data_IF_065105382238
#
_entry.id   IF_065105382238
#
_cell.length_a   1.000
_cell.length_b   1.000
_cell.length_c   1.000
_cell.angle_alpha   90.00
_cell.angle_beta   90.00
_cell.angle_gamma   90.00
#
_symmetry.space_group_name_H-M   'P 1'
#
loop_
_entity.id
_entity.type
_entity.pdbx_description
1 polymer ?
#
# COMPACT_ATOMS: atom_id res chain seq x y z
N UNK A 1 11.73 4.41 -9.04
CA UNK A 1 10.61 4.71 -9.01
C UNK A 1 10.01 6.04 -7.95
N UNK A 2 8.97 6.89 -8.53
CA UNK A 2 8.83 7.83 -7.36
C UNK A 2 7.21 8.47 -7.50
N UNK A 3 6.43 8.34 -6.51
CA UNK A 3 5.18 8.81 -6.70
C UNK A 3 4.68 10.78 -6.72
N UNK A 4 6.17 11.39 -6.67
CA UNK A 4 6.14 12.85 -7.08
C UNK A 4 7.60 13.58 -7.32
N UNK A 5 8.02 14.01 -7.24
CA UNK A 5 9.23 14.85 -8.41
C UNK A 5 10.73 14.47 -7.04
N UNK A 6 10.33 14.05 -5.70
CA UNK A 6 11.62 14.28 -4.98
C UNK A 6 12.14 15.32 -4.64
N UNK A 7 12.00 16.47 -4.86
CA UNK A 7 12.70 17.58 -5.08
C UNK A 7 13.04 18.54 -4.10
N UNK A 8 11.88 18.33 -3.54
CA UNK A 8 11.66 19.13 -1.90
C UNK A 8 11.67 18.20 -0.66
N UNK A 9 12.22 18.59 0.99
CA UNK A 9 12.03 17.68 1.91
C UNK A 9 10.50 16.99 1.94
N UNK A 10 9.93 17.76 1.39
CA UNK A 10 8.00 17.07 1.38
C UNK A 10 7.66 16.28 0.64
N UNK A 11 8.20 16.25 -0.56
CA UNK A 11 8.05 15.31 -1.75
C UNK A 11 9.28 13.68 -1.49
N UNK A 12 10.35 14.12 -0.41
CA UNK A 12 10.70 12.70 0.12
C UNK A 12 10.13 12.24 1.33
N UNK A 13 9.36 13.50 2.15
CA UNK A 13 8.44 12.74 3.59
C UNK A 13 7.47 11.95 2.87
N UNK A 14 6.85 12.82 1.90
CA UNK A 14 5.85 11.79 1.26
C UNK A 14 5.70 10.38 0.37
N UNK A 15 6.97 10.49 -0.19
CA UNK A 15 7.49 8.68 -0.50
C UNK A 15 7.55 8.11 0.51
N UNK A 16 8.40 8.63 1.63
CA UNK A 16 8.41 7.54 3.10
C UNK A 16 7.86 7.21 3.22
N UNK A 17 6.57 8.31 3.95
CA UNK A 17 5.34 7.78 3.74
C UNK A 17 4.43 6.92 3.23
N UNK A 18 4.00 7.06 1.69
CA UNK A 18 3.69 6.02 1.33
C UNK A 18 4.35 4.52 1.20
N UNK A 19 5.72 4.26 1.38
CA UNK A 19 6.45 3.50 1.61
C UNK A 19 6.08 2.79 3.00
N UNK A 20 5.84 3.46 4.06
CA UNK A 20 5.86 3.00 5.13
C UNK A 20 4.53 2.51 5.53
N UNK A 21 3.14 3.33 4.80
CA UNK A 21 1.73 2.84 4.53
C UNK A 21 1.63 1.42 3.48
N UNK A 22 2.58 1.20 2.75
CA UNK A 22 2.92 -0.25 2.24
C UNK A 22 2.87 -1.23 2.92
N UNK A 23 3.83 -1.24 3.46
CA UNK A 23 4.98 -2.15 4.42
C UNK A 23 3.75 -2.53 5.74
N UNK A 24 2.77 -1.59 6.03
CA UNK A 24 2.06 -1.79 7.02
C UNK A 24 0.77 -2.40 6.82
N UNK A 25 0.14 -2.06 5.01
CA UNK A 25 -0.86 -2.76 4.79
C UNK A 25 -0.61 -4.17 4.18
N UNK A 26 0.76 -4.54 3.90
CA UNK A 26 0.94 -5.74 3.54
C UNK A 26 1.33 -6.48 4.50
N UNK A 27 1.90 -6.09 6.01
CA UNK A 27 2.02 -6.46 7.20
C UNK A 27 0.50 -6.68 7.84
N UNK A 28 0.35 -6.26 8.00
CA UNK A 28 -1.62 -6.35 8.57
C UNK A 28 -2.51 -6.94 7.85
N UNK A 29 -2.14 -7.03 6.76
CA UNK A 29 -3.28 -8.12 5.53
C UNK A 29 -2.29 -9.18 5.01
N UNK A 30 -1.82 -9.93 5.93
CA UNK A 30 -0.68 -11.24 5.47
C UNK A 30 -1.79 -12.20 5.47
N UNK A 31 -1.53 -12.86 3.95
CA UNK A 31 -2.55 -13.64 3.87
C UNK A 31 -1.80 -15.13 5.15
N UNK A 32 -3.06 -15.28 5.93
CA UNK A 32 -2.93 -16.58 6.76
C UNK A 32 -3.25 -17.60 6.27
N UNK A 33 -3.88 -17.37 5.57
CA UNK A 33 -4.43 -18.63 4.52
C UNK A 33 -3.83 -18.94 3.76
N UNK A 34 -2.48 -19.17 3.80
CA UNK A 34 -1.86 -19.97 3.48
C UNK A 34 -1.32 -21.02 4.05
N UNK A 35 -1.19 -21.44 5.04
CA UNK A 35 -0.91 -22.28 6.21
C UNK A 35 -2.59 -22.48 7.46
N UNK A 36 -3.01 -21.57 7.63
CA UNK A 36 -4.28 -21.50 8.60
C UNK A 36 -5.97 -21.81 7.72
N UNK A 37 -7.04 -22.68 8.06
CA UNK A 37 -8.20 -22.90 6.84
C UNK A 37 -8.44 -21.56 7.40
N UNK A 38 -9.57 -21.47 6.02
CA UNK A 38 -10.13 -19.91 5.43
C UNK A 38 -11.05 -19.60 6.64
N UNK A 39 -11.73 -20.48 7.53
CA UNK A 39 -12.54 -19.80 8.56
C UNK A 39 -12.50 -18.96 9.38
N UNK A 40 -11.31 -18.47 10.04
CA UNK A 40 -11.03 -17.35 11.23
C UNK A 40 -10.56 -16.08 10.62
N UNK A 41 -10.96 -15.50 9.26
CA UNK A 41 -10.48 -14.28 9.38
C UNK A 41 -11.96 -13.50 9.87
N UNK A 42 -12.05 -13.08 11.17
CA UNK A 42 -12.92 -12.43 11.70
C UNK A 42 -13.06 -11.10 11.53
N UNK A 43 -13.41 -10.67 10.19
CA UNK A 43 -13.06 -9.28 9.71
C UNK A 43 -14.70 -8.82 9.47
N UNK A 44 -15.31 -7.76 9.57
CA UNK A 44 -16.33 -7.17 9.95
C UNK A 44 -16.38 -6.73 8.11
N UNK A 45 -17.84 -6.81 7.46
CA UNK A 45 -17.66 -6.30 6.09
C UNK A 45 -17.41 -4.48 5.83
N UNK A 46 -17.50 -4.10 7.08
CA UNK A 46 -16.84 -2.64 6.86
C UNK A 46 -15.57 -2.89 6.68
N UNK A 47 -14.84 -3.27 7.57
CA UNK A 47 -13.34 -3.60 7.57
C UNK A 47 -13.03 -3.87 6.30
N UNK A 48 -13.70 -4.46 5.48
CA UNK A 48 -13.29 -5.36 4.57
C UNK A 48 -13.64 -4.26 3.54
N UNK A 49 -14.82 -3.50 2.91
CA UNK A 49 -14.85 -2.47 2.35
C UNK A 49 -14.32 -1.15 2.41
N UNK A 50 -13.40 -1.14 3.68
CA UNK A 50 -12.09 0.09 4.24
C UNK A 50 -10.94 -0.01 3.50
N UNK A 51 -10.50 -1.91 4.05
CA UNK A 51 -9.28 -2.22 3.10
C UNK A 51 -9.54 -2.51 1.83
N UNK A 52 -10.00 -2.63 1.37
CA UNK A 52 -10.84 -2.72 -0.16
C UNK A 52 -10.12 -1.10 -0.84
N UNK A 53 -10.89 -0.69 0.14
CA UNK A 53 -10.80 1.00 -0.71
C UNK A 53 -9.52 1.56 -0.68
N UNK A 54 -9.09 1.16 0.58
CA UNK A 54 -7.37 1.30 0.69
C UNK A 54 -6.63 0.92 -0.40
N UNK A 55 -6.37 -0.18 -0.60
CA UNK A 55 -5.56 -0.90 -1.76
C UNK A 55 -6.53 -0.62 -2.91
N UNK A 56 -7.53 0.17 -3.38
CA UNK A 56 -7.47 0.41 -4.21
C UNK A 56 -6.92 2.24 -4.41
N UNK A 57 -6.76 3.31 -3.58
CA UNK A 57 -5.86 4.27 -3.27
C UNK A 57 -4.65 3.80 -3.70
N UNK A 58 -4.24 2.67 -2.81
CA UNK A 58 -2.40 2.38 -3.56
C UNK A 58 -2.59 1.96 -4.92
N UNK A 59 -2.94 1.42 -5.81
CA UNK A 59 -3.53 1.39 -6.49
C UNK A 59 -3.17 2.30 -7.76
N UNK A 60 -4.32 3.36 -7.69
CA UNK A 60 -3.67 4.42 -8.32
C UNK A 60 -2.80 5.65 -7.64
N UNK A 61 -2.43 5.58 -6.76
CA UNK A 61 -0.82 6.11 -6.96
C UNK A 61 0.34 5.41 -7.32
N UNK A 62 0.20 4.08 -7.66
CA UNK A 62 1.64 3.17 -7.97
C UNK A 62 1.47 3.53 -9.39
N UNK A 63 -0.12 3.06 -10.43
CA UNK A 63 -0.48 3.41 -11.68
C UNK A 63 0.08 4.90 -12.25
N UNK A 64 0.43 6.22 -11.58
CA UNK A 64 1.36 7.14 -11.77
C UNK A 64 2.31 7.06 -11.18
N UNK A 65 3.48 6.00 -10.95
CA UNK A 65 4.79 6.45 -10.28
C UNK A 65 5.48 6.48 -12.02
N UNK A 66 6.40 7.81 -11.79
CA UNK A 66 7.62 7.72 -12.76
C UNK A 66 8.51 7.09 -12.81
N UNK A 67 9.03 6.01 -13.36
CA UNK A 67 10.76 5.27 -13.61
C UNK A 67 11.76 6.24 -13.78
N UNK A 68 13.03 6.47 -12.95
CA UNK A 68 13.95 6.90 -13.39
C UNK A 68 14.69 6.02 -14.39
N UNK A 69 15.02 6.79 -15.58
CA UNK A 69 16.03 5.83 -16.50
C UNK A 69 17.15 5.92 -15.67
N UNK A 70 18.00 4.77 -15.37
CA UNK A 70 19.04 5.10 -15.35
C UNK A 70 19.66 4.90 -16.93
N UNK A 71 20.68 6.17 -16.60
CA UNK A 71 21.88 6.35 -17.52
C UNK A 71 22.86 5.56 -17.87
#
# INVERSE_FOLDING_TARGET
MAINQLITDTDVSEQKGFMNLLIGLFGTFRNPVAHAEKIYWLISEQDALDILSLVSLVHRKLDIVTKFQLA
#
